data_IF_085074150984
#
_entry.id   IF_085074150984
#
_cell.length_a   1.000
_cell.length_b   1.000
_cell.length_c   1.000
_cell.angle_alpha   90.00
_cell.angle_beta   90.00
_cell.angle_gamma   90.00
#
_symmetry.space_group_name_H-M   'P 1'
#
loop_
_entity.id
_entity.type
_entity.pdbx_description
1 polymer ?
#
# COMPACT_ATOMS: atom_id res chain seq x y z
N UNK A 1 -18.63 -52.16 -13.31
CA UNK A 1 -19.02 -51.01 -12.74
C UNK A 1 -18.26 -50.68 -11.35
N UNK A 2 -17.15 -50.16 -11.30
CA UNK A 2 -16.99 -48.86 -10.56
C UNK A 2 -15.68 -49.36 -9.51
N UNK A 3 -14.94 -48.02 -9.97
CA UNK A 3 -14.23 -47.08 -9.55
C UNK A 3 -12.94 -46.53 -9.51
N UNK A 4 -12.45 -45.99 -10.73
CA UNK A 4 -11.11 -45.65 -10.36
C UNK A 4 -10.50 -44.46 -9.38
N UNK A 5 -10.61 -44.60 -8.07
CA UNK A 5 -10.11 -43.64 -7.30
C UNK A 5 -8.80 -43.20 -7.42
N UNK A 6 -9.00 -41.97 -8.12
CA UNK A 6 -7.64 -41.34 -8.60
C UNK A 6 -6.49 -41.03 -6.80
N UNK A 7 -5.68 -40.81 -6.82
CA UNK A 7 -4.86 -40.69 -5.55
C UNK A 7 -5.04 -39.08 -6.03
N UNK A 8 -5.73 -38.51 -5.06
CA UNK A 8 -5.92 -36.71 -5.29
C UNK A 8 -4.42 -36.20 -4.14
N UNK A 9 -3.71 -35.67 -5.57
CA UNK A 9 -2.23 -34.98 -5.28
C UNK A 9 -2.56 -34.02 -4.15
N UNK A 10 -2.16 -35.06 -2.80
CA UNK A 10 -1.79 -34.35 -1.78
C UNK A 10 -0.73 -33.31 -1.86
N UNK A 11 -1.26 -31.56 -1.57
CA UNK A 11 -0.73 -31.00 -1.69
C UNK A 11 -0.33 -30.49 -0.22
N UNK A 12 1.35 -30.61 0.05
CA UNK A 12 1.72 -30.47 1.50
C UNK A 12 1.22 -29.24 2.59
N UNK A 13 0.85 -30.06 3.63
CA UNK A 13 0.08 -29.51 5.34
C UNK A 13 1.28 -29.15 5.73
N UNK A 14 2.55 -28.77 5.55
CA UNK A 14 3.96 -28.35 6.64
C UNK A 14 4.01 -26.84 7.30
N UNK A 15 3.91 -25.89 6.16
CA UNK A 15 3.61 -24.79 6.65
C UNK A 15 2.52 -24.35 7.85
N UNK A 16 1.41 -24.69 8.07
CA UNK A 16 0.30 -24.51 8.23
C UNK A 16 0.40 -25.00 10.10
N UNK A 17 1.01 -26.33 10.68
CA UNK A 17 1.17 -27.14 11.62
C UNK A 17 2.34 -26.03 12.46
N UNK A 18 3.14 -25.79 11.77
CA UNK A 18 4.46 -25.13 12.59
C UNK A 18 3.82 -23.72 13.13
N UNK A 19 3.15 -22.73 11.86
CA UNK A 19 2.37 -21.46 12.87
C UNK A 19 1.28 -22.05 13.71
N UNK A 20 0.87 -23.00 13.52
CA UNK A 20 -0.78 -22.94 14.81
C UNK A 20 0.12 -23.64 16.13
N UNK A 21 1.10 -24.86 15.79
CA UNK A 21 1.90 -24.68 16.90
C UNK A 21 2.55 -23.50 17.80
N UNK A 22 2.96 -22.33 16.95
CA UNK A 22 4.05 -21.21 17.31
C UNK A 22 3.30 -20.24 17.89
N UNK A 23 1.72 -20.47 17.59
CA UNK A 23 0.47 -19.38 18.60
C UNK A 23 -0.43 -20.52 19.89
N UNK A 24 -0.24 -21.82 19.61
CA UNK A 24 -0.60 -22.29 20.94
C UNK A 24 0.94 -22.14 21.77
N UNK A 25 1.37 -22.08 21.69
CA UNK A 25 3.40 -21.72 22.60
C UNK A 25 3.06 -20.34 23.03
N UNK A 26 2.18 -19.57 22.13
CA UNK A 26 2.14 -17.93 23.02
C UNK A 26 0.76 -17.93 23.42
N UNK A 27 0.00 -19.53 23.59
CA UNK A 27 -1.53 -19.06 24.18
C UNK A 27 -2.66 -18.63 23.54
N UNK A 28 -2.62 -18.67 22.32
CA UNK A 28 -3.90 -17.75 21.46
C UNK A 28 -4.17 -19.11 20.49
N UNK A 29 -5.48 -19.13 20.41
CA UNK A 29 -6.37 -20.36 19.61
C UNK A 29 -5.84 -20.02 18.33
N UNK A 30 -5.77 -20.63 17.25
CA UNK A 30 -5.73 -19.83 15.86
C UNK A 30 -7.41 -20.70 15.15
N UNK A 31 -8.29 -19.71 14.92
CA UNK A 31 -9.29 -19.39 14.83
C UNK A 31 -9.94 -18.98 12.97
N UNK A 32 -8.68 -19.06 12.20
CA UNK A 32 -8.28 -18.39 11.48
C UNK A 32 -8.42 -19.19 10.47
N UNK A 33 -9.52 -19.60 9.07
CA UNK A 33 -8.67 -20.68 7.79
C UNK A 33 -7.83 -19.71 7.07
N UNK A 34 -6.66 -20.13 7.65
CA UNK A 34 -5.43 -19.32 6.10
C UNK A 34 -5.04 -20.42 4.64
N UNK A 35 -6.17 -21.55 4.49
CA UNK A 35 -6.28 -22.25 3.83
C UNK A 35 -7.19 -22.18 2.49
N UNK A 36 -7.56 -20.49 2.39
CA UNK A 36 -9.05 -20.21 1.41
C UNK A 36 -8.01 -19.38 0.42
N UNK A 37 -6.63 -19.26 0.33
CA UNK A 37 -5.92 -17.98 -0.35
C UNK A 37 -4.67 -18.95 -0.70
N UNK A 38 -4.76 -18.98 -2.12
CA UNK A 38 -3.58 -19.01 -3.16
C UNK A 38 -2.59 -18.05 -3.10
N UNK A 39 -1.15 -18.51 -3.09
CA UNK A 39 -0.15 -17.61 -2.86
C UNK A 39 -0.23 -16.36 -3.59
N UNK A 40 -0.83 -17.41 -5.49
CA UNK A 40 -1.00 -15.74 -6.34
C UNK A 40 -2.07 -14.56 -6.20
N UNK A 41 -2.78 -14.97 -5.81
CA UNK A 41 -4.24 -14.34 -4.62
C UNK A 41 -3.45 -13.50 -3.82
N UNK A 42 -2.95 -14.15 -2.82
CA UNK A 42 -2.27 -13.09 -1.72
C UNK A 42 -1.63 -12.28 -2.51
N UNK A 43 -0.46 -11.99 -3.58
CA UNK A 43 -0.10 -11.54 -4.39
C UNK A 43 -0.49 -10.38 -4.86
N UNK A 44 -1.74 -10.26 -5.59
CA UNK A 44 -2.71 -9.53 -6.32
C UNK A 44 -3.52 -8.86 -5.15
N UNK A 45 -3.96 -9.58 -4.35
CA UNK A 45 -4.77 -8.31 -2.83
C UNK A 45 -3.22 -7.38 -2.43
N UNK A 46 -2.32 -7.95 -2.21
CA UNK A 46 -1.00 -7.34 -1.91
C UNK A 46 -0.85 -5.80 -2.70
N UNK A 47 -0.65 -6.22 -4.18
CA UNK A 47 -0.59 -5.19 -5.33
C UNK A 47 -1.73 -3.96 -5.14
N UNK A 48 -3.35 -4.85 -5.29
CA UNK A 48 -4.32 -3.83 -5.12
C UNK A 48 -4.83 -3.30 -3.49
N UNK A 49 -4.37 -3.93 -2.63
CA UNK A 49 -4.13 -2.63 -1.67
C UNK A 49 -3.48 -1.67 -1.62
N UNK A 50 -2.23 -1.64 -1.63
CA UNK A 50 -0.57 -0.77 -2.24
C UNK A 50 -1.10 0.27 -2.97
N UNK A 51 -1.89 -0.17 -4.22
CA UNK A 51 -2.38 0.63 -5.32
C UNK A 51 -1.42 1.73 -5.49
N UNK A 52 0.20 1.79 -5.48
CA UNK A 52 1.10 2.55 -6.03
C UNK A 52 1.12 3.46 -7.01
N UNK A 53 0.43 2.94 -8.55
CA UNK A 53 0.37 3.73 -9.14
C UNK A 53 -0.55 5.06 -9.54
N UNK A 54 -1.66 4.81 -8.91
CA UNK A 54 -2.68 6.14 -8.70
C UNK A 54 -1.64 7.20 -7.94
N UNK A 55 -1.18 6.63 -6.89
CA UNK A 55 -0.62 7.53 -5.58
C UNK A 55 0.60 8.56 -6.20
N UNK A 56 1.38 7.79 -7.04
CA UNK A 56 2.47 8.25 -8.55
C UNK A 56 1.65 9.12 -9.09
N UNK A 57 0.52 8.57 -9.91
CA UNK A 57 -0.37 9.71 -10.75
C UNK A 57 -0.65 10.98 -10.19
N UNK A 58 -0.88 11.14 -8.60
CA UNK A 58 -1.59 12.57 -7.79
C UNK A 58 -0.20 12.94 -7.76
N UNK A 59 0.84 12.23 -7.62
CA UNK A 59 1.96 13.19 -6.64
C UNK A 59 3.00 13.79 -7.80
N UNK A 60 2.79 12.97 -8.83
CA UNK A 60 3.64 13.61 -10.04
C UNK A 60 3.51 14.95 -10.43
N UNK A 61 2.42 15.78 -10.11
CA UNK A 61 2.21 17.50 -10.04
C UNK A 61 3.61 18.45 -9.31
N UNK A 62 3.70 17.27 -7.69
CA UNK A 62 4.49 18.02 -6.80
C UNK A 62 6.07 17.33 -6.84
N UNK A 63 6.35 16.06 -7.87
CA UNK A 63 7.71 16.05 -7.71
C UNK A 63 8.26 16.09 -8.86
N UNK A 64 7.64 16.35 -10.21
CA UNK A 64 7.96 17.37 -11.35
C UNK A 64 9.05 18.37 -11.17
N UNK A 65 8.49 19.71 -10.24
CA UNK A 65 9.12 20.43 -10.11
C UNK A 65 9.79 20.36 -9.13
N UNK A 66 9.71 19.55 -7.96
CA UNK A 66 10.89 19.39 -7.12
C UNK A 66 12.41 18.73 -7.48
N UNK A 67 12.12 17.99 -8.42
CA UNK A 67 13.32 17.19 -8.75
C UNK A 67 13.42 16.32 -10.12
N UNK A 68 12.74 17.02 -10.89
CA UNK A 68 12.05 16.60 -12.21
C UNK A 68 12.31 14.90 -12.42
N UNK A 69 12.01 14.62 -13.73
CA UNK A 69 11.82 12.95 -14.16
C UNK A 69 13.10 12.22 -13.46
N UNK A 70 14.14 12.75 -12.99
CA UNK A 70 15.29 11.74 -12.33
C UNK A 70 15.23 11.58 -10.85
N UNK A 71 14.15 12.78 -10.17
CA UNK A 71 13.98 12.28 -8.59
C UNK A 71 12.72 11.37 -9.01
N UNK A 72 11.67 11.27 -9.61
CA UNK A 72 10.96 11.03 -10.10
C UNK A 72 11.10 8.98 -10.51
N UNK A 73 12.14 8.69 -11.11
CA UNK A 73 12.78 7.83 -11.25
C UNK A 73 13.37 6.68 -10.75
N UNK A 74 14.57 7.52 -9.72
CA UNK A 74 15.36 7.23 -8.90
C UNK A 74 14.98 7.29 -7.42
N UNK A 75 13.70 8.26 -7.64
CA UNK A 75 12.77 8.30 -5.98
C UNK A 75 12.47 6.61 -5.83
N UNK A 76 11.66 6.32 -6.70
CA UNK A 76 11.14 4.75 -6.72
C UNK A 76 11.69 3.21 -6.50
N UNK A 77 12.73 3.72 -7.27
CA UNK A 77 13.97 2.71 -6.91
C UNK A 77 14.96 2.39 -5.63
N UNK A 78 14.81 3.72 -5.14
CA UNK A 78 15.98 3.69 -3.79
C UNK A 78 15.03 3.60 -2.46
N UNK A 79 13.46 4.57 -2.87
CA UNK A 79 12.49 4.09 -1.78
C UNK A 79 11.81 2.64 -2.04
N UNK A 80 12.07 2.06 -3.15
CA UNK A 80 11.82 0.33 -3.49
C UNK A 80 12.50 -0.76 -2.25
N UNK A 81 14.00 -0.05 -3.09
CA UNK A 81 14.82 -1.05 -2.04
C UNK A 81 15.34 -0.81 -0.85
N UNK A 82 15.08 0.43 -0.06
CA UNK A 82 14.67 0.35 1.31
C UNK A 82 13.31 -0.34 1.54
N UNK A 83 12.52 -0.55 0.91
CA UNK A 83 11.37 -0.64 1.63
C UNK A 83 11.04 -2.24 1.46
N UNK A 84 11.90 -2.86 0.72
CA UNK A 84 12.12 -4.16 0.36
C UNK A 84 13.02 -4.68 1.57
N UNK A 85 14.10 -4.03 2.54
CA UNK A 85 14.85 -4.17 3.35
C UNK A 85 13.69 -4.32 4.54
N UNK A 86 13.08 -3.33 4.52
CA UNK A 86 12.07 -3.76 5.75
C UNK A 86 11.09 -4.34 5.48
N UNK A 87 10.24 -4.46 4.50
CA UNK A 87 9.33 -5.50 4.86
C UNK A 87 9.98 -7.00 4.93
N UNK A 88 11.00 -7.27 4.42
CA UNK A 88 11.97 -8.74 4.59
C UNK A 88 11.99 -8.56 6.04
N UNK A 89 12.46 -7.74 6.92
CA UNK A 89 12.88 -7.70 8.22
C UNK A 89 11.42 -7.84 8.95
N UNK A 90 10.29 -7.13 8.63
CA UNK A 90 9.26 -7.54 9.05
C UNK A 90 8.40 -8.68 8.85
N UNK A 91 8.62 -9.59 7.60
CA UNK A 91 8.30 -10.71 7.60
C UNK A 91 9.22 -11.74 8.76
N UNK A 92 10.36 -11.60 8.34
CA UNK A 92 10.80 -12.69 9.53
C UNK A 92 10.41 -12.24 11.23
N UNK A 93 9.49 -10.80 11.56
CA UNK A 93 9.82 -10.50 12.42
C UNK A 93 8.17 -11.29 13.01
N UNK A 94 7.49 -10.90 11.57
CA UNK A 94 6.06 -11.67 12.00
C UNK A 94 5.94 -12.87 12.03
N UNK A 95 6.79 -13.45 11.38
CA UNK A 95 7.63 -15.08 11.26
C UNK A 95 7.24 -15.70 12.80
N UNK A 96 7.84 -14.96 13.70
CA UNK A 96 8.40 -15.72 14.87
C UNK A 96 7.18 -15.42 15.40
N UNK A 97 6.27 -14.07 15.57
CA UNK A 97 5.69 -13.52 16.54
C UNK A 97 4.07 -13.49 16.10
N UNK A 98 3.29 -14.35 15.22
CA UNK A 98 2.12 -14.62 14.74
C UNK A 98 1.08 -13.74 15.17
N UNK A 99 0.64 -13.35 15.85
CA UNK A 99 -0.16 -12.67 17.10
C UNK A 99 -0.99 -11.56 16.25
N UNK A 100 -2.20 -11.48 16.88
CA UNK A 100 -3.07 -10.81 16.31
C UNK A 100 -3.15 -8.92 16.50
N UNK A 101 -2.15 -8.79 17.13
CA UNK A 101 -2.18 -7.68 18.22
C UNK A 101 -1.15 -6.67 17.61
N UNK A 102 -0.92 -6.94 16.11
CA UNK A 102 -0.28 -6.25 15.18
C UNK A 102 0.87 -5.44 15.79
N UNK A 103 1.24 -4.46 15.30
CA UNK A 103 2.46 -3.07 15.56
C UNK A 103 2.44 -2.63 17.03
N UNK A 104 1.26 -2.71 18.12
CA UNK A 104 1.75 -2.23 19.31
C UNK A 104 1.93 -3.70 20.00
N UNK A 105 1.83 -4.82 19.92
CA UNK A 105 2.35 -6.24 20.37
C UNK A 105 3.59 -6.30 19.72
N UNK A 106 4.14 -6.35 18.68
CA UNK A 106 5.19 -6.22 18.75
C UNK A 106 5.70 -5.14 19.18
N UNK A 107 5.83 -3.91 19.14
CA UNK A 107 6.79 -2.75 20.32
C UNK A 107 6.68 -3.71 21.78
N UNK A 108 5.75 -3.93 22.10
CA UNK A 108 5.94 -4.66 23.58
C UNK A 108 6.53 -5.68 23.37
N UNK A 109 6.77 -6.59 22.68
CA UNK A 109 7.01 -7.50 22.50
C UNK A 109 8.75 -7.64 22.84
N UNK A 110 9.32 -6.28 21.91
CA UNK A 110 10.79 -5.87 21.49
C UNK A 110 11.16 -5.07 22.58
N UNK A 111 10.47 -4.24 23.34
CA UNK A 111 10.87 -3.77 24.47
C UNK A 111 11.23 -4.43 25.95
N UNK A 112 11.89 -3.71 27.19
CA UNK A 112 12.21 -4.24 28.39
C UNK A 112 11.22 -4.29 28.99
N UNK A 113 11.29 -5.18 29.83
CA UNK A 113 10.01 -5.39 30.79
C UNK A 113 9.18 -4.71 31.85
N UNK A 114 10.01 -3.33 32.36
CA UNK A 114 9.80 -2.25 32.61
C UNK A 114 9.20 -1.75 32.06
N UNK A 115 9.43 -1.32 30.78
CA UNK A 115 9.03 -0.32 29.79
C UNK A 115 7.73 -0.57 28.79
N UNK A 116 7.47 -1.79 28.73
CA UNK A 116 6.39 -2.81 28.02
C UNK A 116 5.30 -2.29 27.61
N UNK A 117 4.44 -1.32 28.76
CA UNK A 117 3.14 -1.53 28.98
C UNK A 117 3.15 0.22 28.49
N UNK A 118 4.19 1.25 28.87
CA UNK A 118 4.17 2.30 28.43
C UNK A 118 4.91 2.58 27.09
N UNK A 119 5.84 1.72 26.42
CA UNK A 119 5.97 1.46 24.67
C UNK A 119 5.02 0.61 24.01
N UNK A 120 4.33 -0.26 24.31
CA UNK A 120 2.88 -0.42 23.71
C UNK A 120 1.69 0.59 23.61
N UNK A 121 1.99 1.34 24.59
CA UNK A 121 0.43 2.35 24.68
C UNK A 121 0.59 3.54 24.06
N UNK A 122 2.15 4.17 24.28
CA UNK A 122 2.60 5.54 22.98
C UNK A 122 2.54 4.68 21.38
N UNK A 123 3.02 3.44 21.30
CA UNK A 123 2.95 2.71 19.95
C UNK A 123 1.26 2.96 19.55
N UNK A 124 0.49 2.20 20.28
CA UNK A 124 -1.11 2.56 19.64
C UNK A 124 -1.37 3.89 19.39
N UNK A 125 -1.47 4.59 20.23
CA UNK A 125 -1.79 6.09 19.77
C UNK A 125 -1.39 6.30 18.75
N UNK A 126 0.48 6.24 18.69
CA UNK A 126 1.00 6.74 17.57
C UNK A 126 0.28 6.24 15.97
N UNK A 127 0.01 5.10 15.89
CA UNK A 127 -0.92 4.08 15.37
C UNK A 127 -2.29 4.55 14.90
N UNK A 128 -2.51 4.79 15.71
CA UNK A 128 -4.36 5.57 15.66
C UNK A 128 -4.28 6.71 14.96
N UNK A 129 -3.47 7.44 15.76
CA UNK A 129 -2.98 8.96 14.78
C UNK A 129 -2.83 8.90 13.39
N UNK A 130 -1.74 7.61 13.16
CA UNK A 130 -1.33 7.71 11.65
C UNK A 130 -2.41 7.12 10.69
N UNK A 131 -3.63 6.04 11.27
CA UNK A 131 -4.56 5.52 11.07
C UNK A 131 -5.56 6.68 10.20
N UNK A 132 -6.47 7.95 11.00
CA UNK A 132 -6.61 8.91 11.22
C UNK A 132 -5.92 9.84 10.43
N UNK A 133 -4.61 10.10 10.12
CA UNK A 133 -4.26 10.93 9.44
C UNK A 133 -4.23 10.72 7.88
N UNK A 134 -4.11 9.03 7.80
CA UNK A 134 -4.21 8.36 6.48
C UNK A 134 -5.63 8.47 5.83
N UNK A 135 -6.35 8.41 6.32
CA UNK A 135 -7.70 8.72 6.31
C UNK A 135 -8.57 9.83 5.73
N UNK A 136 -7.78 10.88 6.25
CA UNK A 136 -8.23 12.26 6.35
C UNK A 136 -7.37 12.59 4.81
N UNK A 137 -6.31 11.70 4.87
CA UNK A 137 -5.77 12.49 3.57
C UNK A 137 -5.61 11.77 2.36
N UNK A 138 -6.42 10.25 2.08
CA UNK A 138 -7.05 9.79 1.17
C UNK A 138 -8.51 10.43 0.80
N UNK A 139 -9.08 11.21 1.96
CA UNK A 139 -10.22 12.30 1.20
C UNK A 139 -10.08 13.02 0.88
N UNK A 140 -8.77 13.91 0.77
CA UNK A 140 -8.27 15.06 0.69
C UNK A 140 -7.92 14.70 -0.91
N UNK A 141 -7.30 13.90 -1.13
CA UNK A 141 -6.76 13.13 -2.58
C UNK A 141 -8.02 13.07 -3.52
N UNK A 142 -9.14 12.79 -2.99
CA UNK A 142 -10.08 12.34 -3.49
C UNK A 142 -11.29 13.40 -4.35
N UNK A 143 -11.00 13.77 -3.07
CA UNK A 143 -11.58 15.54 -3.38
C UNK A 143 -11.09 16.87 -4.59
N UNK A 144 -9.52 16.38 -4.42
CA UNK A 144 -8.37 17.05 -5.20
C UNK A 144 -8.99 16.47 -6.25
N UNK A 145 -8.91 15.21 -6.82
CA UNK A 145 -9.19 14.36 -8.23
C UNK A 145 -9.98 15.16 -8.91
N UNK A 146 -11.45 14.97 -7.87
CA UNK A 146 -12.91 15.99 -8.23
C UNK A 146 -13.54 16.73 -8.91
N UNK A 147 -12.42 17.71 -7.87
CA UNK A 147 -12.22 19.47 -8.36
C UNK A 147 -10.99 19.51 -9.71
N UNK A 148 -10.20 19.25 -10.02
CA UNK A 148 -9.53 18.80 -11.44
C UNK A 148 -9.31 18.50 -12.39
N UNK A 149 -10.75 17.62 -12.29
CA UNK A 149 -11.30 17.45 -13.12
C UNK A 149 -12.72 17.95 -13.71
N UNK A 150 -13.58 18.71 -12.39
CA UNK A 150 -14.86 19.87 -12.62
C UNK A 150 -13.40 21.19 -13.79
N UNK A 151 -12.45 21.29 -13.08
CA UNK A 151 -11.37 22.11 -14.13
C UNK A 151 -11.76 22.09 -15.41
N UNK A 152 -11.02 21.11 -15.42
CA UNK A 152 -10.83 20.09 -17.18
C UNK A 152 -11.56 19.95 -17.91
N UNK A 153 -13.35 20.27 -17.47
CA UNK A 153 -14.48 20.22 -18.11
C UNK A 153 -15.24 21.33 -18.24
N UNK A 154 -14.73 22.19 -17.18
CA UNK A 154 -15.65 23.69 -17.56
C UNK A 154 -14.76 24.85 -17.50
N UNK A 155 -14.04 25.00 -18.46
CA UNK A 155 -12.96 26.09 -18.92
C UNK A 155 -13.51 27.80 -18.30
N UNK A 156 -13.16 27.73 -17.08
CA UNK A 156 -13.34 29.30 -16.34
C UNK A 156 -13.81 29.04 -15.01
N UNK A 157 -13.59 27.83 -14.23
CA UNK A 157 -14.47 27.36 -13.38
C UNK A 157 -12.64 27.29 -12.29
N UNK A 158 -12.99 28.05 -11.60
CA UNK A 158 -11.61 28.21 -10.54
C UNK A 158 -11.95 27.72 -8.93
N UNK A 159 -10.90 26.77 -9.00
CA UNK A 159 -11.08 26.02 -7.69
C UNK A 159 -10.99 26.58 -6.51
N UNK A 160 -12.34 26.81 -5.36
CA UNK A 160 -11.87 28.08 -4.28
C UNK A 160 -11.82 26.64 -2.89
N UNK A 161 -10.67 27.33 -2.14
CA UNK A 161 -10.55 26.60 -0.80
C UNK A 161 -11.80 25.70 -0.49
N UNK A 162 -13.01 26.76 -0.24
CA UNK A 162 -14.75 26.24 0.54
C UNK A 162 -14.90 25.37 0.14
N UNK A 163 -14.91 25.35 -1.50
CA UNK A 163 -15.37 24.16 -2.41
C UNK A 163 -14.93 22.74 -2.06
N UNK A 164 -13.52 22.58 -2.17
CA UNK A 164 -12.76 22.06 -2.03
C UNK A 164 -13.25 21.09 -0.58
N UNK A 165 -13.19 22.00 0.90
CA UNK A 165 -13.19 21.67 2.13
C UNK A 165 -14.92 21.17 2.09
N UNK A 166 -16.25 21.49 0.91
CA UNK A 166 -17.41 20.78 1.41
C UNK A 166 -17.36 19.59 0.81
N UNK A 167 -16.52 19.78 -0.29
CA UNK A 167 -16.12 18.45 -0.85
C UNK A 167 -15.66 17.43 -0.17
N UNK A 168 -14.45 17.57 0.40
CA UNK A 168 -13.82 16.36 1.19
C UNK A 168 -14.53 16.64 2.27
N UNK A 169 -16.04 16.66 3.21
CA UNK A 169 -16.51 16.32 4.29
C UNK A 169 -17.85 15.33 3.39
N UNK A 170 -18.29 15.60 2.17
CA UNK A 170 -19.14 14.94 1.93
C UNK A 170 -18.06 13.63 1.43
N UNK A 171 -17.20 13.27 0.87
CA UNK A 171 -16.35 12.09 0.60
C UNK A 171 -16.60 11.54 1.83
N UNK A 172 -15.45 12.06 2.92
CA UNK A 172 -15.59 11.30 4.21
C UNK A 172 -17.28 11.00 4.85
N UNK A 173 -18.12 11.53 4.66
CA UNK A 173 -19.17 11.16 4.99
C UNK A 173 -19.87 10.07 4.14
N UNK A 174 -19.78 9.99 3.09
CA UNK A 174 -19.72 8.97 2.36
C UNK A 174 -18.94 7.19 2.81
N UNK A 175 -17.78 7.74 3.03
CA UNK A 175 -16.56 6.47 3.81
C UNK A 175 -17.21 6.20 4.79
N UNK A 176 -17.60 7.30 6.07
CA UNK A 176 -18.36 6.70 7.06
C UNK A 176 -19.48 5.56 7.29
N UNK A 177 -20.93 6.36 6.44
CA UNK A 177 -21.43 5.63 6.07
C UNK A 177 -21.64 4.33 5.30
N UNK A 178 -20.68 4.35 4.24
CA UNK A 178 -19.79 3.06 3.83
C UNK A 178 -19.64 2.17 4.86
N UNK A 179 -18.83 2.40 5.52
CA UNK A 179 -17.90 2.23 7.03
C UNK A 179 -19.06 1.56 8.41
N UNK A 180 -20.28 2.13 8.13
CA UNK A 180 -21.34 1.76 9.23
C UNK A 180 -22.44 0.71 8.74
N UNK A 181 -22.57 1.04 7.80
CA UNK A 181 -23.85 0.15 6.97
C UNK A 181 -23.47 -1.03 6.19
N UNK A 182 -22.43 -1.25 5.14
CA UNK A 182 -22.16 -1.77 4.12
C UNK A 182 -20.57 -2.89 4.61
N UNK A 183 -20.61 -3.06 5.99
CA UNK A 183 -19.27 -3.75 6.43
C UNK A 183 -19.60 -5.43 5.59
N UNK A 184 -20.90 -5.84 5.58
CA UNK A 184 -20.90 -7.02 4.97
C UNK A 184 -20.74 -7.28 3.26
N UNK A 185 -20.81 -5.72 3.23
CA UNK A 185 -20.41 -5.73 0.91
C UNK A 185 -19.06 -5.52 1.01
N UNK A 186 -17.88 -5.00 2.48
CA UNK A 186 -16.78 -4.91 1.86
C UNK A 186 -16.03 -5.83 1.26
N UNK A 187 -16.15 -6.80 1.47
CA UNK A 187 -15.87 -8.44 0.88
C UNK A 187 -15.96 -8.26 -0.74
N UNK A 188 -17.08 -8.06 -0.92
CA UNK A 188 -17.26 -8.02 -2.73
C UNK A 188 -16.34 -6.90 -3.08
N UNK A 189 -17.11 -5.48 -2.39
CA UNK A 189 -16.23 -4.14 -2.89
C UNK A 189 -14.72 -4.84 -2.80
N UNK A 190 -13.94 -5.54 -2.43
CA UNK A 190 -12.66 -5.43 -2.61
C UNK A 190 -12.21 -6.39 -3.56
N UNK A 191 -12.81 -6.75 -4.06
CA UNK A 191 -12.74 -7.91 -5.20
C UNK A 191 -13.06 -7.42 -6.25
N UNK A 192 -14.00 -5.93 -6.54
CA UNK A 192 -14.00 -5.81 -7.52
C UNK A 192 -13.21 -4.40 -7.73
N UNK A 193 -13.09 -3.60 -6.88
CA UNK A 193 -11.68 -2.95 -6.81
C UNK A 193 -10.20 -3.68 -6.89
N UNK A 194 -9.90 -4.76 -6.83
CA UNK A 194 -8.89 -5.45 -7.10
C UNK A 194 -8.75 -5.44 -8.85
N UNK A 195 -10.10 -5.96 -9.39
CA UNK A 195 -9.89 -5.75 -10.79
C UNK A 195 -10.10 -4.41 -11.45
N UNK A 196 -11.01 -3.61 -10.56
CA UNK A 196 -10.76 -1.76 -11.73
C UNK A 196 -9.20 -1.44 -11.10
N UNK A 197 -8.73 -1.44 -9.91
CA UNK A 197 -7.50 -0.93 -10.10
C UNK A 197 -6.62 -1.82 -11.16
N UNK A 198 -6.59 -2.92 -11.92
CA UNK A 198 -5.79 -3.69 -12.28
C UNK A 198 -6.09 -3.18 -13.48
N UNK A 199 -7.36 -2.89 -14.43
CA UNK A 199 -7.88 -2.31 -15.44
C UNK A 199 -7.40 -0.86 -15.12
N UNK A 200 -7.33 -0.34 -14.34
CA UNK A 200 -7.16 0.68 -14.56
C UNK A 200 -5.55 1.48 -14.46
N UNK A 201 -4.79 0.57 -14.46
CA UNK A 201 -3.41 0.62 -14.49
C UNK A 201 -3.15 0.32 -15.46
N UNK A 202 -3.81 -0.57 -16.37
CA UNK A 202 -3.11 -1.05 -17.87
C UNK A 202 -3.79 -0.19 -18.88
N UNK A 203 -5.24 0.75 -18.81
CA UNK A 203 -5.92 1.75 -19.29
C UNK A 203 -5.01 2.81 -18.97
N UNK A 204 -4.75 2.94 -18.42
CA UNK A 204 -3.67 4.39 -18.01
C UNK A 204 -1.84 4.42 -18.67
N UNK A 205 -1.63 3.04 -18.63
CA UNK A 205 -0.39 2.91 -19.08
C UNK A 205 -0.15 2.81 -20.43
N UNK A 206 -1.47 2.00 -21.32
CA UNK A 206 -1.83 2.10 -22.84
C UNK A 206 -2.42 3.56 -22.97
N UNK A 207 -2.95 4.72 -22.28
CA UNK A 207 -3.54 5.84 -22.60
C UNK A 207 -2.01 7.00 -22.75
N UNK A 208 -0.99 6.70 -21.60
CA UNK A 208 -0.22 7.63 -21.98
C UNK A 208 0.81 7.11 -22.91
N UNK A 209 1.18 5.72 -22.68
CA UNK A 209 1.84 5.75 -24.42
C UNK A 209 1.48 5.85 -25.65
N UNK A 210 0.26 5.58 -25.88
CA UNK A 210 -0.60 6.13 -26.93
C UNK A 210 -0.53 7.20 -27.22
N UNK A 211 -0.67 8.40 -26.44
CA UNK A 211 -0.59 9.70 -26.71
C UNK A 211 0.98 10.31 -26.08
N UNK A 212 2.25 9.68 -26.06
CA UNK A 212 3.53 10.06 -26.45
C UNK A 212 3.89 9.81 -27.43
N UNK A 213 3.37 8.68 -28.24
CA UNK A 213 3.89 8.37 -29.58
C UNK A 213 3.35 9.54 -30.63
N UNK A 214 4.81 9.44 -31.81
CA UNK A 214 5.55 8.98 -31.77
C UNK A 214 7.30 9.85 -31.13
N UNK A 215 6.65 11.02 -30.13
CA UNK A 215 7.78 11.78 -29.63
C UNK A 215 7.86 11.71 -27.76
N UNK A 216 8.87 10.52 -27.83
CA UNK A 216 8.93 9.81 -26.61
C UNK A 216 10.38 11.37 -26.31
N UNK A 217 10.20 11.26 -24.79
CA UNK A 217 11.29 12.05 -23.91
C UNK A 217 12.64 11.11 -24.51
N UNK A 218 14.19 12.06 -24.36
CA UNK A 218 15.33 11.40 -24.49
C UNK A 218 15.38 10.57 -23.42
N UNK A 219 16.26 9.66 -23.13
CA UNK A 219 16.69 8.98 -22.03
C UNK A 219 17.66 9.71 -21.17
N UNK A 220 18.47 10.78 -21.56
CA UNK A 220 19.39 11.50 -20.98
C UNK A 220 18.39 12.48 -19.95
N UNK A 221 17.38 13.01 -20.58
CA UNK A 221 16.40 13.93 -19.87
C UNK A 221 15.45 12.94 -18.91
N UNK A 222 15.11 11.83 -18.89
CA UNK A 222 13.97 11.12 -18.04
C UNK A 222 15.29 10.09 -16.90
N UNK A 223 16.47 10.25 -16.91
CA UNK A 223 17.80 9.45 -16.00
C UNK A 223 18.27 10.66 -15.48
N UNK A 224 18.93 11.59 -15.91
CA UNK A 224 20.07 12.87 -16.01
C UNK A 224 19.34 14.47 -15.32
N UNK A 225 18.22 14.06 -15.80
CA UNK A 225 17.22 15.87 -16.44
C UNK A 225 16.95 16.22 -15.10
N UNK A 226 17.69 17.07 -14.59
CA UNK A 226 17.00 17.33 -13.29
C UNK A 226 15.93 19.20 -13.23
N UNK A 227 15.31 19.16 -12.22
CA UNK A 227 14.47 20.74 -12.69
C UNK A 227 13.64 20.95 -11.19
N UNK A 228 14.83 22.56 -11.11
CA UNK A 228 14.03 22.63 -9.61
C UNK A 228 13.46 24.02 -9.33
N UNK A 229 12.21 23.76 -9.13
CA UNK A 229 11.07 25.14 -8.82
C UNK A 229 10.74 25.02 -7.99
N UNK A 230 11.37 24.06 -6.87
CA UNK A 230 10.70 24.28 -5.40
C UNK A 230 11.14 25.55 -4.94
N UNK A 231 12.33 26.26 -5.13
CA UNK A 231 12.86 27.26 -4.96
C UNK A 231 13.84 26.98 -3.38
N UNK A 232 13.92 25.75 -3.14
CA UNK A 232 15.32 25.12 -2.42
C UNK A 232 16.80 24.83 -3.07
N UNK A 233 17.12 24.56 -2.46
CA UNK A 233 18.67 23.87 -2.83
C UNK A 233 18.50 22.95 -3.30
N UNK A 234 19.34 22.22 -4.79
CA UNK A 234 19.00 21.12 -5.43
C UNK A 234 19.09 20.32 -4.65
N UNK A 235 19.90 20.00 -4.06
CA UNK A 235 19.87 18.46 -2.72
C UNK A 235 18.94 18.56 -1.78
N UNK A 236 18.01 19.54 -1.20
CA UNK A 236 16.45 19.81 -0.58
C UNK A 236 15.72 19.16 -1.72
N UNK A 237 15.69 20.16 -2.73
CA UNK A 237 14.24 19.86 -3.48
C UNK A 237 14.33 18.18 -4.48
N UNK A 238 15.81 17.28 -4.82
CA UNK A 238 15.98 16.36 -4.76
C UNK A 238 15.17 15.20 -3.60
N UNK A 239 15.16 15.74 -2.63
CA UNK A 239 14.80 14.87 -1.26
C UNK A 239 13.70 14.70 -1.17
N UNK A 240 12.64 16.14 -1.72
CA UNK A 240 11.21 16.45 -1.57
C UNK A 240 10.43 15.53 -2.52
N UNK A 241 11.77 15.26 -4.06
CA UNK A 241 11.05 14.60 -4.52
C UNK A 241 10.79 12.82 -4.14
N UNK A 242 12.29 12.65 -3.71
CA UNK A 242 12.34 11.11 -2.98
C UNK A 242 11.33 11.54 -1.90
N UNK A 243 10.96 12.17 -1.23
CA UNK A 243 9.46 11.85 -0.22
C UNK A 243 8.57 11.18 -0.77
N UNK A 244 7.92 11.64 -1.65
CA UNK A 244 7.07 11.16 -2.74
C UNK A 244 7.00 9.74 -3.01
N UNK A 245 8.22 9.14 -3.69
CA UNK A 245 8.23 7.93 -3.90
C UNK A 245 7.74 6.68 -2.49
N UNK A 246 8.57 7.71 -1.23
CA UNK A 246 8.35 6.73 -0.16
C UNK A 246 6.84 6.48 0.02
N UNK A 247 5.68 7.44 -0.03
CA UNK A 247 4.45 7.73 0.09
C UNK A 247 3.71 6.21 -0.72
N UNK A 248 4.38 6.14 -1.73
CA UNK A 248 3.90 5.68 -2.54
C UNK A 248 4.31 3.45 -2.18
N UNK A 249 5.16 3.47 -1.51
CA UNK A 249 5.65 1.83 -1.32
C UNK A 249 6.06 1.87 0.18
N UNK A 250 4.71 1.75 0.89
CA UNK A 250 4.72 1.30 2.54
C UNK A 250 4.43 -0.06 2.88
N UNK A 251 5.69 -1.22 3.27
CA UNK A 251 5.24 -2.19 3.26
C UNK A 251 4.29 -2.81 4.66
N UNK A 252 3.94 -1.44 5.76
CA UNK A 252 3.49 -1.57 6.79
C UNK A 252 1.86 -1.98 6.48
N UNK A 253 1.51 -1.30 5.54
CA UNK A 253 -0.01 -0.95 5.00
C UNK A 253 -0.34 -2.51 4.42
N UNK A 254 0.30 -3.37 4.19
CA UNK A 254 0.14 -4.34 3.69
C UNK A 254 0.38 -5.73 4.39
N UNK A 255 1.53 -5.60 5.10
CA UNK A 255 1.68 -6.61 6.72
C UNK A 255 0.79 -6.47 7.65
N UNK A 256 -0.40 -5.42 7.86
CA UNK A 256 -1.42 -5.17 8.61
C UNK A 256 -2.64 -6.24 8.61
N UNK A 257 -2.63 -7.62 7.24
CA UNK A 257 -3.75 -8.16 7.04
C UNK A 257 -3.35 -9.66 6.70
N UNK A 258 -2.95 -9.78 5.87
CA UNK A 258 -2.61 -11.55 5.53
C UNK A 258 -1.38 -12.08 4.81
N UNK A 259 -0.08 -11.12 5.09
CA UNK A 259 0.98 -11.09 3.96
C UNK A 259 2.13 -12.13 4.36
N UNK A 260 2.55 -12.37 5.64
CA UNK A 260 3.48 -13.68 6.50
C UNK A 260 3.79 -14.46 5.44
N UNK A 261 2.68 -15.26 4.88
CA UNK A 261 2.65 -16.59 4.19
C UNK A 261 3.59 -16.31 2.72
N UNK A 262 2.78 -15.22 2.25
CA UNK A 262 3.46 -15.01 1.11
C UNK A 262 4.97 -14.98 0.69
N UNK A 263 5.49 -14.22 1.76
CA UNK A 263 6.85 -13.86 1.66
C UNK A 263 7.81 -14.99 2.11
N UNK A 264 7.36 -15.59 3.28
CA UNK A 264 8.21 -16.98 3.16
C UNK A 264 8.12 -18.17 2.11
N UNK A 265 7.03 -18.07 1.78
CA UNK A 265 7.01 -18.99 -0.19
C UNK A 265 8.06 -18.26 -0.87
N UNK A 266 8.20 -17.05 -1.04
CA UNK A 266 9.29 -17.19 -1.53
C UNK A 266 10.59 -16.69 -1.45
N UNK A 267 10.97 -16.70 -0.37
CA UNK A 267 11.97 -17.26 0.38
C UNK A 267 12.63 -18.22 0.70
N UNK A 268 11.77 -19.23 1.29
CA UNK A 268 12.36 -20.67 1.16
C UNK A 268 12.26 -21.22 -0.47
N UNK A 269 11.85 -20.61 -1.37
CA UNK A 269 11.97 -20.98 -3.08
C UNK A 269 13.34 -20.34 -4.22
N UNK A 270 13.71 -19.46 -2.95
CA UNK A 270 15.31 -19.39 -3.34
C UNK A 270 16.42 -19.48 -2.19
N UNK A 271 16.20 -19.97 -0.96
CA UNK A 271 17.15 -20.83 -0.48
C UNK A 271 17.24 -22.43 -0.34
#
# INVERSE_FOLDING_TARGET
MEENRGTARQRRPKATAEADASLELLGIKSDLDRNSFSNLSMLGMAFAIVNTWCAIGTTVNASLPSGGPSSAVWGIVIAGGFNLCCGVSLAEFLSAYPTAGGQYHWAAVASWKSTRRAVSYITGWINLAAWVCLAGANCLLVSGIIMSYAELMYPGFQQTPWQRFLLYIAVDAIALSYNLLANRFLSHLNKYNMFFTLAGFVISLVAILACAAPNFQSAKFVFGGFINESGWPDGWAWQLGLLQGQVHIDPSRAATHKLTTAVKGILRDCI
#
